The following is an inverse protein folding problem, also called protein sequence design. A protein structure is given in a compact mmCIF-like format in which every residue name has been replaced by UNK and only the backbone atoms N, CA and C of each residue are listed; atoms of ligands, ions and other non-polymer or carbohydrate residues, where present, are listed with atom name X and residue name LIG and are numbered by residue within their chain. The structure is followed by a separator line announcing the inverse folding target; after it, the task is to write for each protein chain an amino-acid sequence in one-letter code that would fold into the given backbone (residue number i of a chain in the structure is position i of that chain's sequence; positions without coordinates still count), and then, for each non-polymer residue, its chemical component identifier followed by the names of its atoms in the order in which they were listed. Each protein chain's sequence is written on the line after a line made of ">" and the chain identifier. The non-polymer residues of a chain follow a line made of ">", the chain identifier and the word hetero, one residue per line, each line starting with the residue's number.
data_IF_765861515612
#
_entry.id   IF_765861515612
#
_cell.length_a   1.000
_cell.length_b   1.000
_cell.length_c   1.000
_cell.angle_alpha   90.00
_cell.angle_beta   90.00
_cell.angle_gamma   90.00
#
_symmetry.space_group_name_H-M   'P 1'
#
loop_
_entity.id
_entity.type
_entity.pdbx_description
1 polymer ?
#
# COMPACT_ATOMS: atom_id res chain seq x y z
N UNK A 1 -3.88 15.91 25.65
CA UNK A 1 -2.31 15.40 25.13
C UNK A 1 -2.07 13.98 24.62
N UNK A 2 -2.55 12.81 23.54
CA UNK A 2 -2.38 12.25 23.30
C UNK A 2 -0.51 11.74 23.78
N UNK A 3 0.05 12.11 24.52
CA UNK A 3 1.25 12.07 24.82
C UNK A 3 1.97 10.69 25.35
N UNK A 4 2.59 10.24 24.31
CA UNK A 4 3.17 8.75 24.45
C UNK A 4 2.55 7.89 22.94
N UNK A 5 1.18 7.86 22.60
CA UNK A 5 0.70 6.84 21.59
C UNK A 5 0.98 7.65 20.31
N UNK A 6 1.33 6.46 19.62
CA UNK A 6 2.09 6.19 17.86
C UNK A 6 0.60 6.43 17.17
N UNK A 7 0.18 7.43 16.61
CA UNK A 7 -1.18 7.42 15.36
C UNK A 7 -0.60 7.01 14.23
N UNK A 8 -1.21 5.55 14.21
CA UNK A 8 -1.64 5.09 12.56
C UNK A 8 -2.59 5.21 11.45
N UNK A 9 -2.48 5.70 10.55
CA UNK A 9 -3.64 5.68 9.88
C UNK A 9 -3.49 4.40 9.03
N UNK A 10 -4.84 4.06 8.89
CA UNK A 10 -5.12 2.44 7.95
C UNK A 10 -5.82 3.59 7.08
N UNK A 11 -5.63 3.59 5.22
CA UNK A 11 -6.51 4.00 4.27
C UNK A 11 -6.97 2.68 3.59
N UNK A 12 -8.21 2.34 2.94
CA UNK A 12 -8.78 1.50 2.54
C UNK A 12 -8.49 1.67 1.11
N UNK A 13 -8.81 0.83 0.51
CA UNK A 13 -9.01 1.48 -1.94
C UNK A 13 -9.59 2.66 -1.96
N UNK A 14 -9.76 3.65 -1.33
CA UNK A 14 -10.44 4.70 -2.05
C UNK A 14 -9.52 5.78 -1.73
N UNK A 15 -8.45 5.07 -0.62
CA UNK A 15 -7.01 5.95 -0.05
C UNK A 15 -6.06 5.70 -1.14
N UNK A 16 -6.37 5.56 -2.33
CA UNK A 16 -5.07 4.52 -2.90
C UNK A 16 -4.00 5.83 -3.30
N UNK A 17 -4.56 7.53 -3.32
CA UNK A 17 -3.84 8.55 -3.90
C UNK A 17 -2.36 8.72 -3.61
N UNK A 18 -1.31 8.81 -4.62
CA UNK A 18 -0.19 9.42 -4.15
C UNK A 18 0.34 10.62 -3.64
N UNK A 19 -0.82 11.11 -3.78
CA UNK A 19 -0.79 12.38 -3.42
C UNK A 19 -1.09 12.64 -1.82
N UNK A 20 -1.66 11.82 -1.50
CA UNK A 20 -2.35 11.45 -0.30
C UNK A 20 -1.30 11.63 0.74
N UNK A 21 -0.65 10.01 0.35
CA UNK A 21 0.81 9.21 0.76
C UNK A 21 1.49 10.44 1.29
N UNK A 22 2.03 11.42 0.02
CA UNK A 22 2.66 12.45 0.41
C UNK A 22 2.17 13.57 1.36
N UNK A 23 1.25 14.09 1.59
CA UNK A 23 0.63 14.77 2.65
C UNK A 23 0.65 13.77 3.98
N UNK A 24 0.64 12.69 3.68
CA UNK A 24 0.20 11.78 5.20
C UNK A 24 2.20 11.73 6.01
N UNK A 25 3.35 11.70 4.85
CA UNK A 25 4.27 11.84 5.40
C UNK A 25 5.35 13.35 5.49
N UNK A 26 4.49 14.07 5.12
CA UNK A 26 4.63 15.76 5.49
C UNK A 26 4.54 15.83 7.07
N UNK A 27 3.28 15.55 7.10
CA UNK A 27 2.99 15.28 8.96
C UNK A 27 3.73 14.48 9.82
N UNK A 28 4.64 13.72 9.27
CA UNK A 28 5.06 12.68 9.93
C UNK A 28 4.96 11.80 10.78
N UNK A 29 3.58 11.36 10.17
CA UNK A 29 2.29 10.04 10.65
C UNK A 29 2.92 8.72 9.92
N UNK A 30 2.77 7.77 10.57
CA UNK A 30 3.10 6.24 9.88
C UNK A 30 1.64 6.25 9.72
N UNK A 31 1.61 5.34 8.15
CA UNK A 31 0.62 5.29 7.68
C UNK A 31 0.70 3.61 6.74
N UNK A 32 -0.79 3.02 6.62
CA UNK A 32 -0.03 1.96 5.70
C UNK A 32 -1.81 2.55 4.74
N UNK A 33 -1.53 2.43 3.48
CA UNK A 33 -2.96 2.61 2.25
C UNK A 33 -2.74 1.00 1.61
N UNK A 34 -4.00 0.90 1.87
CA UNK A 34 -4.79 -0.54 1.19
C UNK A 34 -4.21 -0.06 -0.70
N UNK A 35 -3.70 -0.94 -1.73
CA UNK A 35 -3.12 -0.62 -3.12
C UNK A 35 -3.44 -1.75 -3.39
N UNK A 36 -4.01 -1.53 -5.12
CA UNK A 36 -4.31 -2.54 -6.03
C UNK A 36 -3.49 -3.24 -6.24
N UNK A 37 -3.76 -4.57 -6.79
CA UNK A 37 -2.74 -5.34 -7.46
C UNK A 37 -2.04 -5.14 -8.46
N UNK A 38 -2.68 -3.56 -9.49
CA UNK A 38 -1.75 -2.92 -10.52
C UNK A 38 -0.73 -1.99 -10.21
N UNK A 39 -0.41 -2.28 -8.79
CA UNK A 39 0.13 -0.76 -7.93
C UNK A 39 1.62 -1.34 -8.44
N UNK A 40 2.25 -0.48 -8.72
CA UNK A 40 3.75 -0.39 -9.48
C UNK A 40 4.60 -0.04 -8.35
N UNK A 41 5.26 -0.86 -7.70
CA UNK A 41 6.19 -0.81 -5.95
C UNK A 41 7.71 -0.36 -6.67
N UNK A 42 8.31 0.11 -6.37
CA UNK A 42 10.26 -0.12 -6.54
C UNK A 42 9.87 -1.02 -5.41
N UNK A 43 10.91 -2.19 -5.69
CA UNK A 43 11.93 -3.54 -4.69
C UNK A 43 13.33 -2.24 -4.40
N UNK A 44 13.65 -3.60 -3.16
CA UNK A 44 15.08 -2.76 -2.99
C UNK A 44 16.17 -2.75 -3.90
N UNK A 45 15.68 -4.04 -5.12
CA UNK A 45 17.08 -3.93 -5.82
C UNK A 45 17.06 -2.74 -7.12
N UNK A 46 15.93 -1.79 -7.01
CA UNK A 46 15.62 -0.45 -7.66
C UNK A 46 14.82 -1.04 -8.77
N UNK A 47 13.98 -1.81 -9.12
CA UNK A 47 13.13 -2.79 -10.22
C UNK A 47 11.54 -2.26 -9.48
N UNK A 48 10.67 -1.81 -10.85
CA UNK A 48 9.58 -1.66 -10.59
C UNK A 48 9.08 -2.81 -11.07
N UNK A 49 7.86 -3.70 -9.85
CA UNK A 49 7.35 -4.41 -10.21
C UNK A 49 5.91 -4.30 -9.49
N UNK A 50 4.69 -5.38 -10.44
CA UNK A 50 3.35 -5.03 -9.60
C UNK A 50 2.90 -5.56 -8.34
N UNK A 51 2.26 -4.83 -7.57
CA UNK A 51 1.73 -6.29 -6.54
C UNK A 51 1.52 -7.40 -6.88
N UNK A 52 1.00 -7.67 -8.02
CA UNK A 52 0.41 -9.09 -8.34
C UNK A 52 1.81 -9.59 -8.36
N UNK A 53 3.27 -9.67 -9.05
CA UNK A 53 3.96 -10.01 -9.46
C UNK A 53 4.48 -10.16 -7.46
N UNK A 54 4.35 -9.43 -6.73
CA UNK A 54 5.21 -9.91 -5.86
C UNK A 54 3.92 -10.89 -4.87
N UNK A 55 3.06 -11.32 -5.14
CA UNK A 55 2.26 -12.63 -4.87
C UNK A 55 0.85 -11.84 -4.53
N UNK A 56 0.48 -10.44 -4.52
CA UNK A 56 -0.82 -10.47 -4.62
C UNK A 56 -2.07 -11.04 -5.33
N UNK A 57 -2.87 -11.82 -5.10
CA UNK A 57 -3.86 -12.65 -5.44
C UNK A 57 -4.96 -12.78 -4.55
N UNK A 58 -6.40 -13.56 -5.58
CA UNK A 58 -7.50 -13.74 -4.34
C UNK A 58 -6.84 -14.99 -2.95
N UNK A 59 -6.92 -13.91 -1.75
CA UNK A 59 -7.32 -15.34 -0.71
C UNK A 59 -5.68 -14.54 -0.01
N UNK A 60 -4.48 -14.01 -0.72
CA UNK A 60 -3.24 -13.37 -0.32
C UNK A 60 -3.64 -11.90 0.30
N UNK A 61 -2.82 -11.95 1.64
CA UNK A 61 -2.29 -10.87 2.21
C UNK A 61 -0.86 -10.03 2.04
N UNK A 62 -0.14 -8.75 1.87
CA UNK A 62 0.97 -8.73 1.21
C UNK A 62 0.98 -7.45 2.28
N UNK A 63 2.36 -6.92 2.66
CA UNK A 63 2.67 -5.40 3.26
C UNK A 63 4.29 -5.94 3.57
N UNK A 64 3.80 -4.44 2.76
CA UNK A 64 5.53 -4.12 2.50
C UNK A 64 5.80 -2.68 2.77
N UNK A 65 6.81 -2.64 3.33
CA UNK A 65 7.32 -1.39 4.73
C UNK A 65 8.60 -0.59 3.79
N UNK A 66 8.12 0.48 3.54
CA UNK A 66 9.38 1.39 3.19
C UNK A 66 10.01 1.28 2.02
N UNK A 67 8.21 1.08 0.78
CA UNK A 67 8.99 1.01 -0.49
C UNK A 67 8.53 2.40 -1.26
N UNK A 68 9.13 2.59 -2.49
CA UNK A 68 8.71 3.63 -2.99
C UNK A 68 7.40 3.44 -4.31
N UNK A 69 6.30 3.86 -4.62
CA UNK A 69 5.43 3.72 -5.40
C UNK A 69 5.58 4.52 -7.19
N UNK A 70 6.59 5.24 -6.82
CA UNK A 70 6.88 6.51 -8.04
C UNK A 70 7.99 6.27 -8.33
N UNK A 71 7.92 6.91 -9.49
CA UNK A 71 9.19 6.88 -10.51
C UNK A 71 10.13 8.44 -10.43
N UNK A 72 9.16 9.32 -9.24
CA UNK A 72 9.24 11.02 -9.53
C UNK A 72 10.52 11.03 -8.59
N UNK A 73 11.12 11.57 -8.32
CA UNK A 73 12.53 11.92 -7.34
C UNK A 73 11.90 13.26 -6.17
N UNK A 74 12.43 12.75 -4.96
CA UNK A 74 11.94 13.22 -4.04
C UNK A 74 10.45 12.84 -3.85
N UNK A 75 9.62 11.70 -3.96
CA UNK A 75 8.79 10.65 -3.51
C UNK A 75 9.63 10.15 -2.29
N UNK A 76 8.74 10.23 -1.05
CA UNK A 76 9.46 9.46 0.12
C UNK A 76 8.65 7.87 -0.06
N UNK A 77 9.66 7.23 1.08
CA UNK A 77 9.38 5.13 0.80
C UNK A 77 8.39 5.47 2.04
N UNK A 78 7.43 4.60 1.67
CA UNK A 78 5.68 4.24 2.93
C UNK A 78 5.52 3.48 3.11
N UNK A 79 4.55 2.79 3.84
CA UNK A 79 4.27 1.87 3.86
C UNK A 79 2.76 1.13 2.86
N UNK A 80 3.09 -0.18 2.56
CA UNK A 80 1.47 -0.54 1.98
C UNK A 80 0.83 -1.63 2.02
N UNK A 81 -0.05 -1.92 2.02
CA UNK A 81 -1.08 -3.01 2.17
C UNK A 81 -1.67 -3.41 1.08
N UNK A 82 -1.44 -4.73 0.65
CA UNK A 82 -2.64 -5.78 -0.28
C UNK A 82 -3.74 -6.29 0.51
N UNK A 83 -4.58 -6.61 0.32
CA UNK A 83 -5.11 -7.56 0.82
C UNK A 83 -6.60 -7.90 -0.04
N UNK A 84 -6.33 -9.37 -0.41
CA UNK A 84 -7.59 -9.56 -1.16
C UNK A 84 -8.52 -10.83 -0.75
N UNK A 85 -9.84 -10.58 -0.48
CA UNK A 85 -10.44 -12.24 -0.32
C UNK A 85 -10.73 -13.21 -1.14
N UNK A 86 -10.47 -14.04 -0.50
CA UNK A 86 -11.04 -15.59 -1.71
C UNK A 86 -11.69 -15.26 -2.41
N UNK A 87 -12.00 -16.04 -3.83
CA UNK A 87 -13.51 -16.08 -4.05
C UNK A 87 -14.26 -17.61 -3.57
N UNK A 88 -15.17 -17.75 -3.34
CA UNK A 88 -16.13 -18.48 -2.92
C UNK A 88 -17.17 -18.81 -3.74
N UNK A 89 -16.88 -20.10 -4.21
CA UNK A 89 -17.62 -20.79 -5.69
C UNK A 89 -17.71 -20.07 -6.32
N UNK A 90 -19.22 -19.55 -6.77
CA UNK A 90 -19.34 -18.64 -8.48
C UNK A 90 -19.08 -17.30 -7.42
N UNK A 91 -18.73 -16.57 -6.37
CA UNK A 91 -18.97 -15.61 -6.31
C UNK A 91 -17.23 -14.76 -6.12
N UNK A 92 -17.33 -14.19 -7.13
CA UNK A 92 -16.10 -13.65 -7.76
C UNK A 92 -16.01 -12.30 -6.48
N UNK A 93 -14.64 -12.05 -5.85
CA UNK A 93 -14.55 -11.21 -4.81
C UNK A 93 -13.83 -9.59 -5.36
N UNK A 94 -14.34 -8.30 -5.49
CA UNK A 94 -13.47 -7.55 -6.03
C UNK A 94 -11.87 -7.47 -5.83
N UNK A 95 -11.49 -7.19 -6.69
CA UNK A 95 -9.92 -6.72 -6.33
C UNK A 95 -9.78 -5.55 -5.00
N UNK A 96 -8.68 -5.53 -4.24
CA UNK A 96 -8.27 -4.46 -3.34
C UNK A 96 -8.20 -3.24 -3.95
#
# INVERSE_FOLDING_TARGET
>A
MLSGHKIVVLGDREFCSVSLGKWLQNQSLYFYLRQKQSTNVKTKEGIYQEMRELGLSPGTQLSLNDVNITKEQGFGQFNLAGKWKKNYGVFQTKEP
#
